data_IF_166525958280
#
_entry.id   IF_166525958280
#
_cell.length_a   1.000
_cell.length_b   1.000
_cell.length_c   1.000
_cell.angle_alpha   90.00
_cell.angle_beta   90.00
_cell.angle_gamma   90.00
#
_symmetry.space_group_name_H-M   'P 1'
#
loop_
_entity.id
_entity.type
_entity.pdbx_description
1 polymer ?
#
# COMPACT_ATOMS: atom_id res chain seq x y z
N UNK A 1 9.98 14.45 -5.21
CA UNK A 1 8.80 15.60 -5.53
C UNK A 1 7.63 15.10 -4.79
N UNK A 2 7.06 15.84 -4.46
CA UNK A 2 5.67 15.67 -3.95
C UNK A 2 4.63 14.72 -4.83
N UNK A 3 4.31 14.21 -4.42
CA UNK A 3 2.90 12.88 -4.92
C UNK A 3 1.96 13.72 -5.19
N UNK A 4 1.28 13.82 -6.21
CA UNK A 4 -0.12 14.32 -6.48
C UNK A 4 -1.42 13.33 -6.52
N UNK A 5 -0.42 12.04 -7.00
CA UNK A 5 -1.93 11.44 -6.71
C UNK A 5 -1.59 9.47 -7.32
N UNK A 6 -2.22 8.76 -7.50
CA UNK A 6 -2.19 7.39 -7.96
C UNK A 6 -2.90 7.26 -9.43
N UNK A 7 -1.94 5.85 -9.94
CA UNK A 7 -3.10 5.80 -11.39
C UNK A 7 -4.18 5.11 -10.87
N UNK A 8 -5.75 5.32 -11.73
CA UNK A 8 -6.75 4.23 -11.95
C UNK A 8 -6.15 2.62 -11.60
N UNK A 9 -5.56 2.45 -12.77
CA UNK A 9 -5.02 1.14 -13.15
C UNK A 9 -4.39 0.58 -11.89
N UNK A 10 -3.32 0.72 -11.07
CA UNK A 10 -2.57 0.54 -10.39
C UNK A 10 -3.76 0.49 -8.96
N UNK A 11 -4.48 1.42 -8.24
CA UNK A 11 -5.03 1.54 -7.78
C UNK A 11 -6.36 0.28 -7.94
N UNK A 12 -6.80 -0.22 -9.29
CA UNK A 12 -7.71 -1.15 -9.41
C UNK A 12 -6.65 -2.38 -9.20
N UNK A 13 -5.74 -2.83 -9.79
CA UNK A 13 -4.86 -3.62 -9.09
C UNK A 13 -4.20 -4.22 -7.79
N UNK A 14 -4.44 -3.16 -6.87
CA UNK A 14 -4.43 -3.31 -5.83
C UNK A 14 -5.45 -4.07 -4.68
N UNK A 15 -6.82 -3.68 -5.66
CA UNK A 15 -8.62 -4.16 -5.43
C UNK A 15 -7.98 -5.68 -5.68
N UNK A 16 -7.84 -5.84 -7.09
CA UNK A 16 -7.16 -6.97 -7.24
C UNK A 16 -6.73 -8.44 -6.30
N UNK A 17 -5.51 -7.47 -6.14
CA UNK A 17 -4.46 -8.31 -5.36
C UNK A 17 -5.61 -8.82 -3.59
N UNK A 18 -6.23 -7.26 -3.25
CA UNK A 18 -6.67 -7.55 -2.26
C UNK A 18 -7.76 -8.80 -2.55
N UNK A 19 -8.62 -9.24 -3.07
CA UNK A 19 -9.55 -10.10 -3.73
C UNK A 19 -8.85 -11.51 -3.46
N UNK A 20 -7.68 -11.28 -4.27
CA UNK A 20 -6.79 -12.68 -4.54
C UNK A 20 -6.79 -13.20 -3.07
N UNK A 21 -5.70 -12.20 -2.28
CA UNK A 21 -5.26 -12.80 -1.37
C UNK A 21 -6.33 -13.02 -0.11
N UNK A 22 -7.33 -12.38 0.11
CA UNK A 22 -8.34 -12.83 0.85
C UNK A 22 -8.84 -14.32 1.38
N UNK A 23 -9.08 -14.85 2.35
CA UNK A 23 -8.86 -13.60 3.40
C UNK A 23 -7.80 -13.34 4.34
N UNK A 24 -6.45 -13.65 3.80
CA UNK A 24 -5.23 -12.94 4.20
C UNK A 24 -4.67 -11.51 3.89
N UNK A 25 -4.17 -10.87 4.14
CA UNK A 25 -3.52 -9.34 3.98
C UNK A 25 -2.59 -10.17 3.02
N UNK A 26 -2.31 -9.07 1.65
CA UNK A 26 -0.84 -9.22 0.89
C UNK A 26 -0.53 -7.41 1.28
N UNK A 27 0.90 -7.65 0.81
CA UNK A 27 1.68 -5.96 1.05
C UNK A 27 2.75 -6.15 0.09
N UNK A 28 2.79 -4.47 -0.66
CA UNK A 28 3.77 -4.13 -2.08
C UNK A 28 4.09 -3.05 -1.32
N UNK A 29 5.14 -2.84 -2.43
CA UNK A 29 5.78 -1.47 -2.23
C UNK A 29 5.38 -0.41 -3.46
N UNK A 30 5.31 0.70 -3.06
CA UNK A 30 4.45 1.71 -4.26
C UNK A 30 5.76 2.64 -4.70
N UNK A 31 5.62 2.28 -5.93
CA UNK A 31 6.90 3.19 -7.10
C UNK A 31 6.13 4.21 -7.78
N UNK A 32 6.87 5.78 -7.69
CA UNK A 32 6.36 7.02 -8.21
C UNK A 32 7.03 7.44 -9.54
N UNK A 33 6.15 8.05 -10.31
CA UNK A 33 6.87 8.26 -11.62
C UNK A 33 6.22 9.32 -11.77
N UNK A 34 7.11 10.23 -11.95
CA UNK A 34 7.08 12.04 -12.23
C UNK A 34 5.67 12.59 -11.12
N UNK A 35 5.40 11.91 -9.84
CA UNK A 35 4.89 12.70 -8.90
C UNK A 35 3.47 11.50 -8.81
N UNK A 36 3.28 10.78 -9.48
CA UNK A 36 2.29 9.91 -9.60
C UNK A 36 2.41 8.15 -9.36
N UNK A 37 2.09 7.74 -8.65
CA UNK A 37 1.99 6.49 -7.68
C UNK A 37 1.14 5.48 -8.55
N UNK A 38 2.43 4.91 -9.69
CA UNK A 38 2.00 3.85 -10.92
C UNK A 38 2.28 2.21 -11.15
N UNK A 39 3.29 2.02 -10.14
CA UNK A 39 3.80 0.83 -9.91
C UNK A 39 4.19 0.37 -9.01
N UNK A 40 3.92 -0.78 -8.38
CA UNK A 40 4.40 -1.56 -7.62
C UNK A 40 5.20 -2.98 -7.80
N UNK A 41 6.38 -2.99 -6.46
CA UNK A 41 7.06 -4.48 -6.36
C UNK A 41 6.48 -4.79 -5.34
N UNK A 42 6.71 -6.41 -5.69
CA UNK A 42 6.24 -7.64 -4.99
C UNK A 42 7.68 -8.19 -4.07
N UNK A 43 7.50 -7.58 -2.63
CA UNK A 43 8.88 -8.16 -2.21
C UNK A 43 9.02 -9.93 -1.91
N UNK A 44 10.39 -10.12 -2.74
CA UNK A 44 10.59 -11.92 -1.93
C UNK A 44 10.30 -12.22 -0.53
N UNK A 45 10.60 -12.80 -0.08
CA UNK A 45 10.32 -13.33 1.28
C UNK A 45 9.19 -12.32 1.86
N UNK A 46 7.87 -11.72 1.14
CA UNK A 46 6.93 -11.64 2.24
C UNK A 46 6.21 -12.95 3.10
N UNK A 47 5.64 -12.77 4.22
CA UNK A 47 4.82 -13.44 5.23
C UNK A 47 3.64 -13.24 4.98
N UNK A 48 2.71 -14.01 4.63
CA UNK A 48 1.04 -13.69 4.58
C UNK A 48 0.39 -14.57 6.02
N UNK A 49 -0.60 -13.55 6.27
CA UNK A 49 -1.45 -14.25 7.23
C UNK A 49 -2.82 -13.08 7.11
N UNK A 50 -3.50 -14.02 8.12
CA UNK A 50 -5.05 -13.43 8.04
C UNK A 50 -5.09 -11.66 8.57
N UNK A 51 -4.23 -12.03 9.62
CA UNK A 51 -3.79 -10.41 10.18
C UNK A 51 -2.94 -9.68 9.95
N UNK A 52 -2.21 -9.79 9.31
CA UNK A 52 -0.54 -9.30 9.31
C UNK A 52 0.09 -9.99 7.57
N UNK A 53 0.49 -8.83 6.88
CA UNK A 53 1.09 -9.15 6.16
C UNK A 53 2.64 -8.27 6.51
N UNK A 54 3.89 -9.20 5.95
CA UNK A 54 5.35 -8.09 6.58
C UNK A 54 6.25 -9.36 5.53
N UNK A 55 7.51 -8.27 4.73
CA UNK A 55 8.75 -8.56 4.67
C UNK A 55 9.84 -7.69 5.09
N UNK A 56 11.14 -8.55 5.19
CA UNK A 56 12.20 -7.54 5.52
C UNK A 56 12.77 -6.60 4.54
N UNK A 57 13.07 -5.36 5.39
CA UNK A 57 13.39 -4.17 4.90
C UNK A 57 14.57 -4.35 3.92
N UNK A 58 15.26 -5.44 4.24
CA UNK A 58 16.67 -5.32 3.84
C UNK A 58 16.62 -6.10 2.44
N UNK A 59 15.60 -6.71 1.71
CA UNK A 59 15.09 -6.82 0.89
C UNK A 59 14.22 -6.10 -0.52
N UNK A 60 14.08 -5.25 0.28
CA UNK A 60 13.74 -3.73 -0.53
C UNK A 60 14.82 -3.17 -1.39
N UNK A 61 14.08 -3.66 -3.01
CA UNK A 61 14.82 -2.48 -3.85
C UNK A 61 15.61 -1.74 -3.49
N UNK A 62 16.73 -1.35 -3.91
CA UNK A 62 17.84 -0.16 -3.78
C UNK A 62 17.29 1.19 -5.06
N UNK A 63 16.28 1.54 -4.77
CA UNK A 63 15.63 2.62 -5.90
C UNK A 63 15.11 3.55 -4.92
N UNK A 64 15.61 4.49 -5.66
CA UNK A 64 14.81 6.05 -5.00
C UNK A 64 13.67 6.83 -5.89
N UNK A 65 12.81 5.79 -6.23
CA UNK A 65 11.53 6.18 -6.84
C UNK A 65 10.77 5.48 -5.67
N UNK A 66 10.86 4.95 -4.78
CA UNK A 66 9.91 4.03 -3.76
C UNK A 66 9.34 5.64 -2.93
N UNK A 67 7.75 5.08 -3.15
CA UNK A 67 6.96 6.50 -2.51
C UNK A 67 6.56 5.76 -1.06
N UNK A 68 6.08 4.76 -0.78
CA UNK A 68 5.72 3.72 0.87
C UNK A 68 5.01 2.13 0.18
N UNK A 69 4.66 1.78 0.97
CA UNK A 69 3.28 0.74 0.72
C UNK A 69 2.03 0.83 0.32
N UNK A 70 1.35 -0.53 -0.14
CA UNK A 70 0.35 -1.01 -0.26
C UNK A 70 -0.15 -1.94 0.68
N UNK A 71 -1.12 -2.30 1.25
CA UNK A 71 -1.64 -3.61 2.12
C UNK A 71 -3.27 -3.60 2.10
N UNK A 72 -3.59 -4.87 2.24
CA UNK A 72 -4.73 -5.07 2.22
C UNK A 72 -5.41 -5.32 3.52
N UNK A 73 -6.69 -4.71 3.88
CA UNK A 73 -7.28 -5.59 5.40
C UNK A 73 -8.56 -6.31 5.17
N UNK A 74 -8.14 -7.56 4.92
CA UNK A 74 -9.63 -8.73 4.84
C UNK A 74 -10.84 -8.20 5.90
N UNK A 75 -10.33 -7.05 6.82
CA UNK A 75 -11.74 -7.38 8.20
C UNK A 75 -12.55 -5.90 7.27
N UNK A 76 -11.78 -4.79 6.32
CA UNK A 76 -12.87 -4.02 6.06
C UNK A 76 -12.26 -2.53 6.48
N UNK A 77 -11.45 -2.29 7.56
CA UNK A 77 -10.82 -1.50 8.30
C UNK A 77 -10.13 -0.63 7.68
N UNK A 78 -9.90 0.44 7.41
CA UNK A 78 -9.41 1.72 6.61
C UNK A 78 -8.29 2.63 7.42
N UNK A 79 -8.36 1.81 8.39
CA UNK A 79 -7.57 2.82 9.90
C UNK A 79 -6.21 1.70 9.96
N UNK A 80 -5.14 2.29 9.98
CA UNK A 80 -4.32 1.50 10.09
C UNK A 80 -3.82 1.29 11.78
N UNK A 81 -3.55 -0.08 12.14
CA UNK A 81 -3.08 -1.00 12.94
C UNK A 81 -1.69 -0.25 13.72
N UNK A 82 -1.48 -0.56 15.36
CA UNK A 82 -0.39 -0.17 15.61
C UNK A 82 1.00 -1.10 15.10
N UNK A 83 0.64 -2.31 14.41
CA UNK A 83 1.63 -2.56 13.76
C UNK A 83 2.00 -1.51 12.31
N UNK A 84 0.90 -1.44 11.71
CA UNK A 84 1.22 -0.38 10.23
C UNK A 84 1.70 1.05 10.72
N UNK A 85 1.86 1.37 11.96
CA UNK A 85 2.60 3.15 12.19
C UNK A 85 3.95 2.48 12.37
N UNK A 86 4.10 1.10 13.07
CA UNK A 86 5.30 0.99 13.06
C UNK A 86 5.93 0.68 11.89
N UNK A 87 5.38 -0.15 10.58
CA UNK A 87 5.67 -0.14 9.56
C UNK A 87 5.98 0.68 8.65
N UNK A 88 5.03 1.59 8.81
CA UNK A 88 5.06 2.66 7.88
C UNK A 88 6.56 3.56 7.20
N UNK A 89 6.86 4.12 8.63
CA UNK A 89 8.43 4.63 8.20
C UNK A 89 9.76 4.19 7.67
N UNK A 90 9.55 2.82 7.65
CA UNK A 90 10.87 1.93 7.36
C UNK A 90 10.63 1.80 5.55
N UNK A 91 9.09 2.16 5.05
CA UNK A 91 9.08 1.86 3.58
C UNK A 91 8.99 2.79 2.72
N UNK A 92 8.25 4.12 3.40
CA UNK A 92 8.19 5.75 2.47
C UNK A 92 7.67 6.16 2.93
N UNK A 93 6.61 7.07 2.27
CA UNK A 93 6.31 8.02 2.98
C UNK A 93 4.44 8.63 2.83
N UNK A 94 4.05 7.62 1.85
CA UNK A 94 2.77 7.28 1.25
C UNK A 94 2.17 5.78 1.59
N UNK A 95 1.51 5.54 2.34
CA UNK A 95 1.12 3.93 2.47
C UNK A 95 -1.07 3.99 2.07
N UNK A 96 -0.73 2.79 1.48
CA UNK A 96 -2.38 2.73 1.42
C UNK A 96 -2.60 1.19 1.90
N UNK A 97 -3.78 1.67 2.50
CA UNK A 97 -5.01 0.59 2.75
C UNK A 97 -6.11 0.74 1.77
N UNK A 98 -6.08 -0.88 1.39
CA UNK A 98 -7.21 -1.25 0.93
C UNK A 98 -8.64 -2.44 1.64
N UNK A 99 -9.61 -2.34 1.78
CA UNK A 99 -10.33 -3.07 2.68
C UNK A 99 -11.36 -3.85 1.91
N UNK A 100 -11.44 -4.93 2.49
CA UNK A 100 -12.68 -5.73 1.91
C UNK A 100 -13.87 -4.66 1.70
N UNK A 101 -14.89 -4.92 0.75
CA UNK A 101 -15.05 -5.81 -0.02
C UNK A 101 -14.27 -5.13 -1.42
N UNK A 102 -13.28 -4.70 -1.28
CA UNK A 102 -12.12 -3.92 -2.37
C UNK A 102 -13.19 -3.14 -3.34
N UNK A 103 -13.94 -2.31 -3.36
CA UNK A 103 -14.96 -1.54 -4.04
C UNK A 103 -13.94 0.50 -3.95
N UNK A 104 -14.45 0.53 -5.17
CA UNK A 104 -13.81 1.98 -5.51
C UNK A 104 -13.33 3.11 -4.47
N UNK A 105 -14.03 2.68 -3.63
CA UNK A 105 -14.15 3.65 -2.45
C UNK A 105 -13.37 2.85 -0.87
N UNK A 106 -12.81 1.50 -1.08
CA UNK A 106 -12.41 0.57 -0.16
C UNK A 106 -10.84 0.62 0.21
N UNK A 107 -10.47 2.01 -0.03
CA UNK A 107 -9.34 2.28 0.21
C UNK A 107 -9.04 3.65 0.96
N UNK A 108 -7.78 4.10 1.67
CA UNK A 108 -7.39 5.44 2.26
C UNK A 108 -6.10 5.14 2.37
N UNK A 109 -5.58 6.48 2.14
CA UNK A 109 -3.76 6.72 1.86
C UNK A 109 -3.28 7.69 3.39
N UNK A 110 -2.42 7.16 3.63
CA UNK A 110 -1.58 7.72 5.13
C UNK A 110 -0.15 8.06 4.96
N UNK A 111 -0.02 9.15 5.34
CA UNK A 111 1.80 9.10 5.59
C UNK A 111 2.65 8.22 6.71
N UNK A 112 4.12 8.36 6.86
CA UNK A 112 4.55 7.66 7.31
C UNK A 112 4.38 7.67 9.27
N UNK A 113 3.66 9.08 9.71
CA UNK A 113 3.38 9.29 11.06
C UNK A 113 1.80 8.63 11.00
N UNK A 114 1.33 8.62 10.59
CA UNK A 114 -0.23 7.72 10.33
C UNK A 114 -1.22 8.58 10.37
N UNK A 115 -0.99 9.98 9.67
CA UNK A 115 -2.21 11.04 9.07
C UNK A 115 -2.74 10.55 8.22
N UNK A 116 -3.38 10.70 7.74
CA UNK A 116 -4.89 10.06 6.62
C UNK A 116 -4.24 11.60 5.81
N UNK A 117 -4.25 11.15 4.10
CA UNK A 117 -3.40 12.22 2.94
C UNK A 117 -4.58 11.84 2.23
N UNK A 118 -4.86 13.05 1.50
CA UNK A 118 -5.33 12.62 -0.06
C UNK A 118 -4.73 12.45 -1.16
N UNK A 119 -4.93 11.14 -2.07
CA UNK A 119 -4.63 11.24 -3.15
C UNK A 119 -5.41 11.27 -3.92
N UNK A 120 -5.22 12.18 -5.24
CA UNK A 120 -5.91 12.18 -6.84
C UNK A 120 -5.67 10.71 -7.24
N UNK A 121 -6.99 10.61 -8.06
CA UNK A 121 -7.02 9.45 -8.69
C UNK A 121 -6.92 10.01 -10.12
N UNK A 122 -5.90 9.11 -10.76
CA UNK A 122 -5.25 9.84 -12.54
C UNK A 122 -5.46 8.60 -13.43
N UNK A 123 -5.61 9.61 -14.64
CA UNK A 123 -5.62 8.56 -15.67
C UNK A 123 -3.96 7.95 -15.74
#
# INVERSE_FOLDING_TARGET
MAICGISRDLLSMLFELGREHHPNEFVAVLREQDGVIRDLDLVPGTIVGEESASFFVDMLPLDTHQAGSAHSHPNGVLSPSTADLRFFPSVGRYHIIVGYPYGKRDWRCYRADGSATRLEVVE
#
